data_IF_313561284845
#
_entry.id   IF_313561284845
#
_cell.length_a   1.000
_cell.length_b   1.000
_cell.length_c   1.000
_cell.angle_alpha   90.00
_cell.angle_beta   90.00
_cell.angle_gamma   90.00
#
_symmetry.space_group_name_H-M   'P 1'
#
loop_
_entity.id
_entity.type
_entity.pdbx_description
1 polymer ?
#
# COMPACT_ATOMS: atom_id res chain seq x y z
N UNK A 1 -14.07 -13.84 6.15
CA UNK A 1 -12.90 -14.68 6.24
C UNK A 1 -13.45 -14.89 7.05
N UNK A 2 -13.87 -16.93 7.60
CA UNK A 2 -15.27 -17.14 7.95
C UNK A 2 -14.32 -18.30 9.17
N UNK A 3 -14.68 -18.23 10.49
CA UNK A 3 -15.47 -17.41 11.26
C UNK A 3 -15.10 -15.88 11.13
N UNK A 4 -15.87 -15.25 10.60
CA UNK A 4 -15.61 -13.69 11.12
C UNK A 4 -15.15 -13.46 12.70
N UNK A 5 -13.86 -12.61 13.32
CA UNK A 5 -13.70 -12.73 14.31
C UNK A 5 -12.18 -13.81 15.03
N UNK A 6 -12.39 -14.76 14.24
CA UNK A 6 -11.54 -15.72 14.83
C UNK A 6 -9.89 -15.42 15.23
N UNK A 7 -9.75 -16.09 16.55
CA UNK A 7 -8.42 -15.23 16.31
C UNK A 7 -7.38 -16.84 16.86
N UNK A 8 -6.25 -16.14 15.50
CA UNK A 8 -5.46 -17.07 15.33
C UNK A 8 -4.46 -17.33 16.30
N UNK A 9 -3.86 -18.28 16.67
CA UNK A 9 -2.33 -18.83 17.71
C UNK A 9 -0.91 -18.06 17.45
N UNK A 10 -1.28 -18.02 15.83
CA UNK A 10 0.55 -17.24 15.69
C UNK A 10 -0.43 -16.55 14.23
N UNK A 11 0.35 -15.29 14.14
CA UNK A 11 -0.04 -14.54 12.52
C UNK A 11 -0.10 -15.55 11.61
N UNK A 12 -1.44 -15.19 10.72
CA UNK A 12 -1.11 -16.30 9.71
C UNK A 12 -0.96 -15.35 8.38
N UNK A 13 -0.10 -15.49 6.86
CA UNK A 13 -0.33 -14.39 5.91
C UNK A 13 -1.39 -14.95 5.09
N UNK A 14 -1.99 -13.63 4.80
CA UNK A 14 -2.82 -13.98 4.06
C UNK A 14 -2.65 -13.20 2.53
N UNK A 15 -2.66 -14.48 1.26
CA UNK A 15 -1.96 -13.54 -0.18
C UNK A 15 -3.40 -13.75 -0.75
N UNK A 16 -3.76 -12.04 -1.43
CA UNK A 16 -4.69 -11.48 -2.09
C UNK A 16 -4.29 -11.67 -3.58
N UNK A 17 -4.92 -12.13 -4.03
CA UNK A 17 -4.87 -11.45 -5.73
C UNK A 17 -5.58 -10.37 -6.66
N UNK A 18 -4.95 -9.55 -7.12
CA UNK A 18 -5.75 -8.50 -7.39
C UNK A 18 -5.38 -8.22 -9.18
N UNK A 19 -6.49 -7.04 -9.55
CA UNK A 19 -6.60 -7.17 -11.12
C UNK A 19 -6.24 -5.57 -11.07
N UNK A 20 -5.64 -4.85 -10.38
CA UNK A 20 -5.54 -3.33 -10.53
C UNK A 20 -4.09 -2.93 -11.79
N UNK A 21 -4.57 -2.27 -12.63
CA UNK A 21 -3.42 -1.71 -13.50
C UNK A 21 -2.55 -1.48 -13.56
N UNK A 22 -1.79 -2.03 -13.22
CA UNK A 22 -0.27 -1.64 -12.87
C UNK A 22 0.60 -1.15 -14.59
N UNK A 23 0.03 -0.43 -14.98
CA UNK A 23 0.60 0.00 -16.36
C UNK A 23 1.86 0.59 -15.98
N UNK A 24 2.87 0.21 -16.13
CA UNK A 24 4.56 0.12 -16.08
C UNK A 24 4.88 1.87 -16.55
N UNK A 25 4.08 2.58 -17.00
CA UNK A 25 4.21 3.90 -16.32
C UNK A 25 3.59 4.66 -15.69
N UNK A 26 2.57 3.75 -14.62
CA UNK A 26 1.94 4.92 -13.59
C UNK A 26 2.53 3.85 -12.04
N UNK A 27 3.12 2.87 -12.06
CA UNK A 27 3.45 2.24 -11.76
C UNK A 27 4.09 2.90 -10.08
N UNK A 28 5.02 3.91 -10.22
CA UNK A 28 5.35 5.17 -8.91
C UNK A 28 3.97 5.33 -8.38
N UNK A 29 2.97 5.85 -8.74
CA UNK A 29 1.43 6.57 -8.86
C UNK A 29 0.75 6.35 -7.86
N UNK A 30 0.43 5.12 -7.60
CA UNK A 30 -0.52 4.01 -7.14
C UNK A 30 0.61 2.71 -5.94
N UNK A 31 -0.10 3.15 -4.72
CA UNK A 31 0.29 2.38 -3.46
C UNK A 31 -1.24 1.16 -3.84
N UNK A 32 -0.68 -0.38 -3.74
CA UNK A 32 -1.72 -1.57 -3.29
C UNK A 32 -1.50 -1.60 -1.88
N UNK A 33 -2.41 -1.39 -1.12
CA UNK A 33 -3.06 -1.72 0.30
C UNK A 33 -3.84 -2.65 0.69
N UNK A 34 -3.89 -3.67 1.57
CA UNK A 34 -4.55 -4.29 1.99
C UNK A 34 -5.37 -4.13 3.35
N UNK A 35 -6.51 -3.72 3.26
CA UNK A 35 -7.57 -3.12 3.84
C UNK A 35 -8.48 -3.80 4.67
N UNK A 36 -8.66 -3.89 6.61
CA UNK A 36 -9.47 -4.55 6.98
C UNK A 36 -10.98 -3.75 6.96
N UNK A 37 -12.06 -4.37 6.65
CA UNK A 37 -13.43 -3.69 6.36
C UNK A 37 -13.86 -4.27 7.91
N UNK A 38 -14.29 -2.71 8.22
CA UNK A 38 -15.09 -3.14 10.03
C UNK A 38 -15.62 -1.71 9.90
N UNK A 39 -16.33 -1.15 11.47
CA UNK A 39 -16.36 0.11 11.73
C UNK A 39 -15.91 1.15 10.95
N UNK A 40 -14.87 0.82 11.13
CA UNK A 40 -13.81 1.58 10.65
C UNK A 40 -13.01 1.07 9.65
N UNK A 41 -12.38 1.83 8.70
CA UNK A 41 -11.46 0.63 7.30
C UNK A 41 -10.10 1.36 7.79
N UNK A 42 -9.37 -0.22 8.49
CA UNK A 42 -8.09 -0.18 8.72
C UNK A 42 -6.89 -0.47 7.95
N UNK A 43 -5.69 0.42 7.24
CA UNK A 43 -4.72 0.21 6.69
C UNK A 43 -3.94 -1.14 7.25
N UNK A 44 -3.85 -2.40 6.26
CA UNK A 44 -2.82 -3.50 7.26
C UNK A 44 -1.54 -3.16 6.26
N UNK A 45 -0.44 -3.46 7.27
CA UNK A 45 0.96 -3.68 6.83
C UNK A 45 0.75 -4.64 5.70
N UNK A 46 1.35 -3.92 4.04
CA UNK A 46 0.70 -4.99 2.73
C UNK A 46 2.67 -4.58 2.27
N UNK A 47 3.12 -5.90 2.27
CA UNK A 47 4.12 -6.31 0.85
C UNK A 47 3.53 -6.77 -0.05
N UNK A 48 4.23 -5.92 -1.55
CA UNK A 48 3.39 -6.30 -2.49
C UNK A 48 4.54 -7.66 -3.29
N UNK A 49 3.99 -8.70 -3.36
CA UNK A 49 4.61 -9.77 -4.63
C UNK A 49 4.84 -9.54 -5.96
N UNK A 50 5.52 -9.33 -6.27
CA UNK A 50 6.00 -9.15 -7.97
C UNK A 50 5.40 -10.49 -8.77
N UNK A 51 5.94 -12.01 -8.09
CA UNK A 51 5.27 -12.76 -8.69
C UNK A 51 5.19 -14.23 -7.39
N UNK A 52 4.53 -15.20 -7.83
CA UNK A 52 4.34 -16.27 -6.90
C UNK A 52 5.77 -16.35 -6.39
N UNK A 53 6.63 -16.34 -7.37
CA UNK A 53 7.71 -16.86 -7.23
C UNK A 53 9.14 -16.76 -5.87
N UNK A 54 8.16 -15.06 -5.10
CA UNK A 54 8.78 -15.15 -4.38
C UNK A 54 8.25 -15.57 -3.11
N UNK A 55 7.23 -16.38 -3.39
CA UNK A 55 6.76 -17.18 -2.05
C UNK A 55 7.75 -18.82 -1.82
N UNK A 56 7.80 -19.01 -0.62
CA UNK A 56 8.28 -19.96 0.01
C UNK A 56 7.65 -21.24 -0.76
N UNK A 57 8.64 -22.48 -1.56
CA UNK A 57 8.15 -23.16 -2.08
C UNK A 57 7.09 -24.15 -1.55
N UNK A 58 7.35 -24.23 -0.63
CA UNK A 58 6.37 -25.36 0.55
C UNK A 58 4.70 -24.58 0.76
N UNK A 59 4.74 -23.46 0.43
CA UNK A 59 3.50 -22.62 0.29
C UNK A 59 2.76 -23.14 -0.57
N UNK A 60 3.20 -23.52 -1.82
CA UNK A 60 2.66 -23.23 -3.23
C UNK A 60 2.16 -24.43 -4.06
N UNK A 61 2.23 -25.83 -3.72
CA UNK A 61 2.65 -27.12 -3.89
C UNK A 61 1.04 -27.20 -5.12
N UNK A 62 0.18 -26.98 -4.66
CA UNK A 62 -1.16 -27.02 -5.30
C UNK A 62 -2.03 -25.76 -6.05
N UNK A 63 -1.57 -24.66 -5.92
CA UNK A 63 -2.39 -23.51 -6.24
C UNK A 63 -1.51 -22.87 -7.51
N UNK A 64 -1.10 -23.34 -7.93
CA UNK A 64 0.01 -22.46 -9.16
C UNK A 64 -0.83 -21.90 -10.07
N UNK A 65 -1.74 -22.80 -11.21
CA UNK A 65 -2.27 -21.97 -12.31
C UNK A 65 -2.67 -21.10 -12.37
N UNK A 66 -3.64 -20.02 -10.90
CA UNK A 66 -4.44 -19.07 -11.03
C UNK A 66 -3.26 -17.89 -11.03
N UNK A 67 -2.35 -18.06 -10.30
CA UNK A 67 -1.56 -17.20 -9.61
C UNK A 67 -0.32 -16.92 -10.50
N UNK A 68 -0.44 -17.44 -11.52
CA UNK A 68 0.82 -17.37 -12.45
C UNK A 68 0.57 -16.04 -13.48
N UNK A 69 -0.91 -15.80 -13.32
CA UNK A 69 -1.31 -14.68 -13.87
C UNK A 69 -1.99 -12.91 -13.74
N UNK A 70 -2.38 -13.51 -12.19
CA UNK A 70 -2.39 -12.36 -11.31
C UNK A 70 -1.74 -11.85 -10.47
N UNK A 71 -1.31 -10.94 -9.94
CA UNK A 71 -0.21 -9.98 -8.87
C UNK A 71 -1.00 -10.47 -7.67
N UNK A 72 -0.09 -10.47 -6.22
CA UNK A 72 -0.55 -10.35 -5.29
C UNK A 72 0.22 -9.68 -4.10
N UNK A 73 -0.86 -9.45 -3.54
CA UNK A 73 -0.49 -8.63 -2.06
C UNK A 73 -0.40 -9.29 -1.08
N UNK A 74 0.31 -9.23 -0.51
CA UNK A 74 0.66 -9.85 0.93
C UNK A 74 0.34 -9.19 2.27
N UNK A 75 -0.46 -9.98 3.08
CA UNK A 75 -0.42 -9.20 4.52
C UNK A 75 -0.37 -10.46 5.56
N UNK A 76 -0.01 -9.85 6.89
CA UNK A 76 -0.60 -10.94 8.17
C UNK A 76 -1.34 -10.82 8.99
N UNK A 77 -1.83 -11.65 9.34
CA UNK A 77 -3.37 -10.93 10.15
C UNK A 77 -3.30 -12.22 11.21
N UNK A 78 -4.22 -11.65 12.99
CA UNK A 78 -3.83 -12.66 13.76
C UNK A 78 -5.25 -12.64 13.96
N UNK A 79 -6.70 -12.24 13.15
CA UNK A 79 -8.18 -12.30 13.50
C UNK A 79 -8.60 -12.67 11.89
N UNK A 80 -9.80 -13.59 12.10
CA UNK A 80 -10.41 -13.92 10.60
C UNK A 80 -11.22 -12.17 10.57
N UNK A 81 -11.12 -11.87 9.29
CA UNK A 81 -11.88 -10.60 9.08
C UNK A 81 -12.04 -10.42 7.76
N UNK A 82 -12.85 -9.74 7.13
CA UNK A 82 -13.08 -9.24 5.38
C UNK A 82 -11.88 -7.93 5.23
N UNK A 83 -11.51 -8.98 4.42
CA UNK A 83 -9.58 -8.02 3.67
C UNK A 83 -10.20 -7.39 2.23
N UNK A 84 -9.93 -6.26 2.04
CA UNK A 84 -9.83 -5.80 0.26
C UNK A 84 -8.58 -5.23 0.03
N UNK A 85 -8.47 -5.81 -1.20
CA UNK A 85 -6.80 -4.90 -1.91
C UNK A 85 -7.47 -3.78 -2.59
N UNK A 86 -7.10 -2.52 -2.09
CA UNK A 86 -7.40 -1.41 -2.71
C UNK A 86 -6.12 -0.93 -3.39
N UNK A 87 -5.96 -0.09 -4.29
CA UNK A 87 -5.14 0.89 -4.83
C UNK A 87 -5.49 2.50 -4.83
N UNK A 88 -5.05 2.95 -3.98
CA UNK A 88 -4.30 4.50 -3.58
C UNK A 88 -3.48 5.22 -4.73
N UNK A 89 -3.63 6.67 -4.58
CA UNK A 89 -2.40 7.41 -5.27
C UNK A 89 -1.60 7.31 -3.67
N UNK A 90 -0.29 7.42 -4.57
CA UNK A 90 0.97 7.09 -3.04
C UNK A 90 0.72 8.33 -2.91
N UNK A 91 0.98 8.29 -1.47
CA UNK A 91 0.82 9.91 -0.48
C UNK A 91 1.95 9.68 0.37
N UNK A 92 2.78 10.39 0.72
CA UNK A 92 3.84 10.80 1.49
C UNK A 92 3.62 11.90 2.64
N UNK A 93 4.26 11.90 3.77
CA UNK A 93 3.53 12.46 5.06
C UNK A 93 5.44 13.42 4.81
N UNK A 94 4.63 14.95 4.80
CA UNK A 94 5.88 15.65 5.00
C UNK A 94 6.11 16.61 6.02
N UNK A 95 6.81 16.87 6.68
CA UNK A 95 7.08 17.99 7.61
C UNK A 95 7.41 19.61 7.68
N UNK A 96 6.39 20.86 7.26
CA UNK A 96 6.46 22.00 7.30
C UNK A 96 6.46 22.46 8.58
N UNK A 97 7.95 23.54 7.89
CA UNK A 97 8.06 24.28 9.42
C UNK A 97 8.38 25.79 9.21
N UNK A 98 7.75 26.87 10.09
CA UNK A 98 7.42 28.03 9.85
C UNK A 98 8.50 28.68 9.08
N UNK A 99 9.84 28.23 9.89
CA UNK A 99 10.96 29.16 9.30
C UNK A 99 11.76 28.67 8.40
N UNK A 100 11.39 27.66 7.71
CA UNK A 100 11.92 26.67 6.59
C UNK A 100 11.16 27.27 4.83
N UNK A 101 11.83 26.95 3.91
CA UNK A 101 11.17 26.93 2.70
C UNK A 101 11.17 25.44 2.54
N UNK A 102 10.18 25.14 2.33
CA UNK A 102 10.34 23.43 1.80
C UNK A 102 9.74 23.28 0.50
N UNK A 103 10.74 22.24 -0.54
CA UNK A 103 10.40 21.96 -1.94
C UNK A 103 10.15 20.37 -1.57
N UNK A 104 8.87 19.89 -2.32
CA UNK A 104 8.08 18.57 -2.19
C UNK A 104 8.59 18.24 -3.66
N UNK A 105 9.92 17.36 -3.96
CA UNK A 105 9.90 16.96 -5.58
C UNK A 105 9.46 15.63 -5.68
N UNK A 106 8.98 15.32 -6.48
CA UNK A 106 8.27 14.16 -6.74
C UNK A 106 8.39 13.62 -8.42
N UNK A 107 8.73 12.92 -8.52
CA UNK A 107 9.29 12.11 -9.99
C UNK A 107 8.14 11.07 -10.38
N UNK A 108 7.29 10.85 -10.96
CA UNK A 108 6.76 9.84 -11.55
C UNK A 108 7.27 9.03 -12.92
N UNK A 109 7.52 8.21 -12.48
CA UNK A 109 7.91 7.45 -13.92
C UNK A 109 8.75 8.38 -14.60
N UNK A 110 9.22 8.23 -16.25
CA UNK A 110 9.63 8.82 -16.80
C UNK A 110 9.65 10.24 -17.12
N UNK A 111 8.43 10.60 -16.88
CA UNK A 111 8.18 12.09 -17.89
C UNK A 111 7.79 13.05 -17.06
N UNK A 112 6.77 13.07 -15.73
CA UNK A 112 6.48 14.10 -14.60
C UNK A 112 7.25 14.38 -13.94
N UNK A 113 7.67 15.25 -13.50
CA UNK A 113 8.41 16.01 -12.13
C UNK A 113 7.42 17.01 -11.48
N UNK A 114 6.85 16.42 -10.71
CA UNK A 114 5.85 17.29 -9.80
C UNK A 114 6.40 18.25 -8.58
N UNK A 115 6.46 19.67 -8.45
CA UNK A 115 7.25 20.19 -7.51
C UNK A 115 6.09 20.97 -6.87
N UNK A 116 6.52 21.00 -5.69
CA UNK A 116 5.46 21.61 -4.54
C UNK A 116 6.73 23.02 -3.92
N UNK A 117 6.47 24.10 -4.01
CA UNK A 117 7.11 25.21 -3.14
C UNK A 117 6.03 25.52 -1.85
N UNK A 118 6.59 25.65 -0.69
CA UNK A 118 5.85 26.02 0.47
C UNK A 118 7.10 27.11 1.01
N UNK A 119 7.11 28.25 0.43
CA UNK A 119 7.61 29.74 1.11
C UNK A 119 7.82 29.41 2.43
N UNK A 120 8.68 30.57 3.41
CA UNK A 120 9.21 30.79 4.47
C UNK A 120 7.62 31.34 5.05
N UNK A 121 6.95 30.72 6.10
CA UNK A 121 5.62 31.55 6.93
C UNK A 121 4.45 30.48 6.38
N UNK A 122 4.43 30.09 5.37
CA UNK A 122 3.60 29.19 4.79
C UNK A 122 2.24 28.45 5.68
N UNK A 123 3.50 28.19 7.10
CA UNK A 123 2.53 27.79 7.92
C UNK A 123 2.57 28.67 9.69
N UNK A 124 2.59 28.61 10.46
CA UNK A 124 2.38 29.56 11.67
C UNK A 124 2.88 28.33 12.64
N UNK A 125 2.46 27.18 12.72
CA UNK A 125 3.34 25.98 13.40
C UNK A 125 4.00 24.65 12.63
N UNK A 126 4.65 24.14 13.30
CA UNK A 126 5.51 22.77 12.73
C UNK A 126 3.56 22.42 12.26
N UNK A 127 3.54 21.55 11.02
CA UNK A 127 2.51 20.85 10.47
C UNK A 127 3.00 19.33 9.81
N UNK A 128 2.05 18.73 10.14
CA UNK A 128 2.25 17.56 9.26
C UNK A 128 1.21 17.45 8.07
N UNK A 129 1.50 17.15 6.91
CA UNK A 129 0.84 17.54 5.97
C UNK A 129 1.15 16.28 4.51
N UNK A 130 -0.07 15.08 4.24
CA UNK A 130 -0.41 14.07 3.00
C UNK A 130 -0.56 15.04 2.05
N UNK A 131 0.63 14.33 0.97
CA UNK A 131 0.83 14.72 -0.09
C UNK A 131 0.16 13.96 -0.80
N UNK A 132 -0.76 13.95 -2.02
CA UNK A 132 -1.09 13.16 -2.77
C UNK A 132 -1.34 13.20 -3.85
#
# INVERSE_FOLDING_TARGET
>A
MEPEGYVFNKPVTVLLSHCAAQDGAYADYYDLTIQKLGKECEDLKTEQLGKPKDLPEKTVSDFCDIFEYLPLAQTSITEASTLVATTRIRSEEIILVPDEMYVYPRSYGNESDLEIIFPVGAVEEECRLTVQ
#
